data_IF_557903461951
#
_entry.id   IF_557903461951
#
_cell.length_a   1.000
_cell.length_b   1.000
_cell.length_c   1.000
_cell.angle_alpha   90.00
_cell.angle_beta   90.00
_cell.angle_gamma   90.00
#
_symmetry.space_group_name_H-M   'P 1'
#
loop_
_entity.id
_entity.type
_entity.pdbx_description
1 polymer ?
#
# COMPACT_ATOMS: atom_id res chain seq x y z
N UNK A 1 15.23 10.03 -20.80
CA UNK A 1 15.05 8.81 -20.04
C UNK A 1 15.88 7.52 -20.59
N UNK A 2 16.74 6.60 -20.14
CA UNK A 2 17.64 5.88 -20.60
C UNK A 2 18.58 5.06 -20.10
N UNK A 3 19.51 4.24 -20.30
CA UNK A 3 20.47 3.57 -19.37
C UNK A 3 21.73 4.10 -19.32
N UNK A 4 21.59 5.49 -20.40
CA UNK A 4 22.98 6.55 -20.51
C UNK A 4 22.53 7.91 -20.08
N UNK A 5 21.48 8.13 -19.43
CA UNK A 5 20.58 9.11 -18.36
C UNK A 5 21.74 9.42 -17.25
N UNK A 6 21.50 10.78 -17.44
CA UNK A 6 22.33 11.25 -15.83
C UNK A 6 21.56 11.01 -14.63
N UNK A 7 22.38 10.61 -13.83
CA UNK A 7 21.25 10.50 -12.38
C UNK A 7 21.21 11.99 -11.55
N UNK A 8 20.34 12.46 -11.92
CA UNK A 8 19.20 13.45 -12.00
C UNK A 8 17.39 13.71 -11.15
N UNK A 9 17.19 14.47 -10.25
CA UNK A 9 15.76 13.97 -9.92
C UNK A 9 14.86 13.87 -11.32
N UNK A 10 13.97 13.01 -11.19
CA UNK A 10 12.76 13.26 -12.79
C UNK A 10 13.12 11.99 -14.03
N UNK A 11 14.86 12.32 -13.96
CA UNK A 11 15.14 11.16 -14.68
C UNK A 11 15.04 9.76 -14.66
N UNK A 12 14.23 9.18 -15.61
CA UNK A 12 14.19 7.35 -15.67
C UNK A 12 15.29 6.78 -16.32
N UNK A 13 15.58 5.76 -15.42
CA UNK A 13 17.01 5.14 -15.74
C UNK A 13 16.50 3.42 -15.12
N UNK A 14 17.49 2.54 -15.47
CA UNK A 14 17.62 1.23 -14.68
C UNK A 14 17.99 0.98 -13.66
N UNK A 15 17.17 0.42 -12.93
CA UNK A 15 17.49 0.67 -11.27
C UNK A 15 19.40 -0.01 -11.05
N UNK A 16 19.47 -0.97 -11.73
CA UNK A 16 20.94 -1.37 -11.58
C UNK A 16 21.76 -0.29 -11.66
N UNK A 17 21.84 0.77 -12.51
CA UNK A 17 22.64 1.86 -12.56
C UNK A 17 22.49 3.37 -11.62
N UNK A 18 21.54 2.72 -10.46
CA UNK A 18 21.28 3.50 -9.66
C UNK A 18 22.80 3.22 -8.28
N UNK A 19 23.14 4.31 -7.93
CA UNK A 19 23.27 3.78 -6.49
C UNK A 19 22.62 3.27 -5.49
N UNK A 20 23.48 2.59 -4.33
CA UNK A 20 22.58 2.25 -3.36
C UNK A 20 21.81 3.87 -1.99
N UNK A 21 20.87 3.41 -1.65
CA UNK A 21 20.25 4.27 -0.71
C UNK A 21 19.56 5.46 -1.78
N UNK A 22 19.88 5.12 -3.16
CA UNK A 22 19.15 6.45 -3.61
C UNK A 22 17.60 6.27 -3.78
N UNK A 23 17.00 7.01 -3.69
CA UNK A 23 15.63 7.39 -3.31
C UNK A 23 14.44 7.37 -4.69
N UNK A 24 13.95 6.36 -5.24
CA UNK A 24 13.17 6.30 -6.35
C UNK A 24 11.83 6.10 -6.10
N UNK A 25 10.76 6.61 -7.46
CA UNK A 25 9.76 5.98 -7.42
C UNK A 25 9.34 5.89 -8.61
N UNK A 26 8.12 5.90 -8.84
CA UNK A 26 7.55 4.87 -10.15
C UNK A 26 8.19 3.64 -10.44
N UNK A 27 8.30 2.69 -9.91
CA UNK A 27 9.33 1.47 -10.03
C UNK A 27 8.73 0.32 -10.87
N UNK A 28 9.67 0.00 -11.76
CA UNK A 28 8.51 -0.93 -12.46
C UNK A 28 8.71 -2.29 -11.57
N UNK A 29 7.73 -3.29 -11.63
CA UNK A 29 7.93 -4.64 -10.94
C UNK A 29 7.98 -5.63 -11.67
N UNK A 30 7.77 -5.52 -12.88
CA UNK A 30 8.75 -6.00 -14.20
C UNK A 30 9.14 -5.32 -15.16
N UNK A 31 10.05 -6.09 -16.10
CA UNK A 31 10.66 -5.36 -16.99
C UNK A 31 10.03 -4.67 -18.08
N UNK A 32 9.59 -3.67 -18.36
CA UNK A 32 8.60 -2.99 -19.29
C UNK A 32 7.24 -2.82 -18.85
N UNK A 33 6.93 -3.25 -17.31
CA UNK A 33 5.44 -2.82 -17.11
C UNK A 33 5.21 -1.29 -16.93
N UNK A 34 6.00 -0.26 -17.18
CA UNK A 34 5.54 1.35 -17.40
C UNK A 34 5.73 1.72 -16.32
N UNK A 35 6.18 1.30 -14.47
CA UNK A 35 5.76 1.50 -13.78
C UNK A 35 4.60 0.96 -12.78
N UNK A 36 4.94 0.58 -12.14
CA UNK A 36 3.92 -0.53 -10.59
C UNK A 36 4.03 0.11 -9.57
N UNK A 37 5.07 0.49 -8.94
CA UNK A 37 5.46 0.59 -7.15
C UNK A 37 6.03 2.23 -7.15
N UNK A 38 5.38 2.44 -6.05
CA UNK A 38 6.06 3.74 -5.06
C UNK A 38 5.16 5.17 -6.43
N UNK A 39 3.95 4.71 -6.51
CA UNK A 39 3.30 5.95 -7.25
C UNK A 39 2.16 6.76 -6.89
N UNK A 40 1.98 6.59 -5.12
CA UNK A 40 1.14 7.57 -4.41
C UNK A 40 1.86 8.52 -4.29
N UNK A 41 0.67 10.00 -4.11
CA UNK A 41 1.61 10.90 -3.58
C UNK A 41 2.61 11.27 -2.21
N UNK A 42 3.56 11.35 -2.54
CA UNK A 42 4.78 11.59 -1.88
C UNK A 42 5.47 10.18 -1.37
N UNK A 43 5.10 8.87 -1.64
CA UNK A 43 5.46 7.51 -1.32
C UNK A 43 6.88 7.89 -2.43
N UNK A 44 7.77 6.93 -1.92
CA UNK A 44 9.63 6.85 -2.32
C UNK A 44 9.65 5.36 -2.52
N UNK A 45 10.21 4.91 -3.19
CA UNK A 45 11.24 3.36 -2.64
C UNK A 45 12.62 3.94 -1.97
N UNK A 46 13.23 3.10 -2.02
CA UNK A 46 14.70 2.95 -1.16
C UNK A 46 15.57 1.72 -2.12
N UNK A 47 16.86 2.00 -2.97
CA UNK A 47 17.41 1.22 -3.59
C UNK A 47 17.93 0.45 -2.17
N UNK A 48 18.49 -0.16 -1.79
CA UNK A 48 19.00 -1.27 -0.83
C UNK A 48 20.36 -1.58 -1.26
N UNK A 49 20.44 -3.06 -2.16
CA UNK A 49 21.71 -3.44 -2.84
C UNK A 49 21.25 -3.57 -4.57
N UNK A 50 22.38 -3.68 -4.53
CA UNK A 50 22.30 -4.31 -6.07
C UNK A 50 23.35 -5.93 -6.05
N UNK A 51 22.93 -7.08 -6.61
CA UNK A 51 23.43 -8.09 -6.61
C UNK A 51 23.85 -8.56 -8.44
N UNK A 52 25.19 -8.52 -9.11
CA UNK A 52 25.79 -8.60 -10.07
C UNK A 52 25.53 -9.73 -10.93
N UNK A 53 25.52 -10.87 -10.16
CA UNK A 53 25.33 -12.26 -10.74
C UNK A 53 24.23 -12.29 -11.11
N UNK A 54 22.96 -12.19 -10.20
CA UNK A 54 22.21 -12.84 -10.10
C UNK A 54 21.28 -11.46 -10.89
N UNK A 55 21.47 -10.55 -11.22
CA UNK A 55 21.50 -9.24 -11.76
C UNK A 55 20.20 -8.93 -11.31
N UNK A 56 19.72 -8.78 -9.77
CA UNK A 56 18.59 -8.25 -9.50
C UNK A 56 19.35 -6.97 -8.16
N UNK A 57 18.17 -6.58 -7.97
CA UNK A 57 18.28 -5.41 -7.14
C UNK A 57 17.14 -5.68 -6.05
N UNK A 58 17.65 -5.13 -4.42
CA UNK A 58 16.56 -4.88 -3.59
C UNK A 58 16.46 -3.59 -3.21
N UNK A 59 15.30 -3.95 -3.33
CA UNK A 59 14.42 -2.43 -2.98
C UNK A 59 13.80 -2.36 -1.89
N UNK A 60 13.38 -1.46 -0.50
CA UNK A 60 12.80 -0.93 -0.14
C UNK A 60 11.45 -0.54 -0.34
N UNK A 61 10.26 -1.16 -0.44
CA UNK A 61 8.76 -0.18 -0.81
C UNK A 61 8.22 0.76 0.58
N UNK A 62 7.35 1.77 0.33
CA UNK A 62 7.15 2.48 0.91
C UNK A 62 6.25 1.77 2.49
N UNK A 63 5.50 0.70 1.55
CA UNK A 63 5.23 -0.02 3.19
C UNK A 63 6.20 -0.93 4.34
N UNK A 64 7.57 -0.07 3.84
CA UNK A 64 8.69 -0.89 4.94
C UNK A 64 9.12 -2.40 4.33
N UNK A 65 7.62 -2.82 3.79
CA UNK A 65 8.91 -4.32 2.83
C UNK A 65 9.78 -4.49 1.79
N UNK A 66 10.93 -5.11 2.41
CA UNK A 66 11.91 -5.17 1.06
C UNK A 66 10.99 -6.34 -0.26
N UNK A 67 11.58 -6.09 -1.53
CA UNK A 67 11.40 -6.83 -2.43
C UNK A 67 12.39 -6.83 -3.31
N UNK A 68 13.09 -7.94 -3.89
CA UNK A 68 13.91 -8.09 -5.07
C UNK A 68 13.02 -8.09 -6.45
N UNK A 69 14.01 -7.17 -7.43
CA UNK A 69 13.43 -7.18 -8.95
C UNK A 69 14.25 -7.18 -9.29
N UNK A 70 14.28 -7.44 -10.80
CA UNK A 70 15.28 -7.60 -12.04
C UNK A 70 16.00 -6.01 -12.33
N UNK A 71 17.48 -6.25 -12.05
CA UNK A 71 18.42 -4.46 -12.08
C UNK A 71 17.85 -3.79 -13.48
N UNK A 72 17.24 -4.63 -14.39
CA UNK A 72 17.12 -3.88 -15.56
C UNK A 72 15.53 -3.06 -15.58
N UNK A 73 14.87 -3.65 -14.99
CA UNK A 73 13.60 -2.25 -14.52
C UNK A 73 14.04 -1.14 -14.25
N UNK A 74 13.14 -0.24 -14.57
CA UNK A 74 13.26 1.00 -14.81
C UNK A 74 12.44 1.89 -13.66
N UNK A 75 13.27 2.83 -12.97
CA UNK A 75 12.56 3.72 -12.01
C UNK A 75 12.76 5.18 -12.16
N UNK A 76 11.97 5.98 -12.15
CA UNK A 76 12.00 7.24 -11.64
C UNK A 76 13.04 7.86 -10.04
N UNK A 77 14.21 8.91 -10.85
CA UNK A 77 14.91 9.13 -9.69
C UNK A 77 14.10 10.54 -8.92
N UNK A 78 14.23 10.06 -7.04
CA UNK A 78 13.35 11.48 -6.53
C UNK A 78 12.01 10.54 -5.92
N UNK A 79 11.06 11.61 -4.63
CA UNK A 79 9.71 10.91 -4.60
C UNK A 79 9.03 11.40 -5.22
N UNK A 80 7.70 11.19 -5.66
CA UNK A 80 6.28 11.68 -6.13
C UNK A 80 6.22 12.98 -5.67
N UNK A 81 5.73 13.66 -6.24
CA UNK A 81 5.04 15.19 -6.01
C UNK A 81 3.64 15.17 -4.99
N UNK A 82 3.38 16.23 -4.40
CA UNK A 82 1.84 16.17 -3.68
C UNK A 82 2.13 15.46 -2.13
N UNK A 83 3.30 15.25 -1.18
CA UNK A 83 4.02 14.34 -0.59
C UNK A 83 2.78 15.02 0.24
N UNK A 84 2.68 15.10 2.07
CA UNK A 84 2.31 15.83 3.14
C UNK A 84 0.67 15.80 3.20
N UNK A 85 0.05 15.84 2.09
CA UNK A 85 -1.55 15.91 2.06
C UNK A 85 -2.62 14.94 3.14
N UNK A 86 -2.06 14.11 3.61
CA UNK A 86 -2.71 13.04 4.23
C UNK A 86 -2.11 13.30 5.68
N UNK A 87 -1.87 14.48 6.23
CA UNK A 87 -1.17 14.86 7.41
C UNK A 87 -2.29 15.88 7.90
N UNK A 88 -2.90 17.00 7.08
CA UNK A 88 -3.81 17.72 7.25
C UNK A 88 -5.36 16.99 7.58
N UNK A 89 -6.08 16.94 8.98
CA UNK A 89 -7.59 16.53 9.19
C UNK A 89 -8.63 17.18 8.15
N UNK A 90 -9.11 16.24 7.56
CA UNK A 90 -10.28 16.32 6.67
C UNK A 90 -11.42 17.18 7.47
N UNK A 91 -11.91 17.34 8.44
CA UNK A 91 -12.80 17.91 9.17
C UNK A 91 -14.61 18.08 9.31
N UNK A 92 -14.22 18.50 7.77
CA UNK A 92 -15.73 18.46 7.12
C UNK A 92 -16.36 17.09 6.36
N UNK A 93 -17.32 16.29 6.82
CA UNK A 93 -18.19 15.52 5.85
C UNK A 93 -18.01 15.80 4.39
N UNK A 94 -18.61 17.59 4.03
CA UNK A 94 -18.72 17.53 2.97
C UNK A 94 -17.57 17.33 1.89
N UNK A 95 -16.41 17.59 2.63
CA UNK A 95 -15.26 17.34 1.97
C UNK A 95 -14.62 15.99 1.88
N UNK A 96 -15.00 15.16 2.33
CA UNK A 96 -14.46 13.49 2.46
C UNK A 96 -15.75 13.17 1.04
N UNK A 97 -16.68 13.66 1.30
CA UNK A 97 -17.92 13.67 0.20
C UNK A 97 -17.15 13.77 -1.64
N UNK A 98 -17.08 15.94 -1.73
CA UNK A 98 -15.94 15.44 -2.90
C UNK A 98 -15.05 14.77 -3.18
N UNK A 99 -13.87 14.67 -1.76
CA UNK A 99 -12.93 13.27 -2.39
C UNK A 99 -13.61 11.89 -2.98
N UNK A 100 -14.40 11.80 -2.47
CA UNK A 100 -14.86 10.54 -3.10
C UNK A 100 -15.44 10.25 -3.92
N UNK A 101 -16.47 11.91 -4.60
CA UNK A 101 -16.87 11.67 -5.79
C UNK A 101 -16.13 11.42 -7.17
N UNK A 102 -14.89 11.89 -7.10
CA UNK A 102 -14.41 11.97 -7.99
C UNK A 102 -13.60 10.02 -8.21
N UNK A 103 -13.70 9.36 -7.46
CA UNK A 103 -13.49 7.95 -7.34
C UNK A 103 -14.71 7.16 -7.03
N UNK A 104 -14.23 6.03 -7.10
CA UNK A 104 -15.51 4.99 -6.63
C UNK A 104 -16.58 5.39 -5.52
N UNK A 105 -17.74 5.29 -5.70
CA UNK A 105 -18.59 5.16 -4.67
C UNK A 105 -18.19 4.27 -3.39
N UNK A 106 -17.88 5.05 -2.32
CA UNK A 106 -17.37 4.21 -1.26
C UNK A 106 -17.70 4.94 0.05
N UNK A 107 -18.26 5.98 -0.15
CA UNK A 107 -18.57 7.36 0.98
C UNK A 107 -19.65 7.51 1.22
N UNK A 108 -21.03 7.57 2.11
CA UNK A 108 -20.50 7.14 3.36
C UNK A 108 -20.49 5.59 3.58
N UNK A 109 -20.54 5.36 5.08
CA UNK A 109 -19.93 3.98 4.74
C UNK A 109 -20.48 3.68 6.29
N UNK A 110 -22.02 2.67 5.82
CA UNK A 110 -23.20 2.29 7.13
C UNK A 110 -21.59 1.02 7.84
N UNK A 111 -22.33 1.10 9.15
CA UNK A 111 -21.28 0.35 9.83
C UNK A 111 -22.50 -0.84 10.02
N UNK A 112 -22.06 -2.25 9.71
CA UNK A 112 -22.45 -3.34 9.80
C UNK A 112 -23.64 -4.07 10.63
N UNK A 113 -23.11 -3.31 11.97
CA UNK A 113 -23.79 -3.58 13.14
C UNK A 113 -24.91 -2.73 13.18
N UNK A 114 -25.36 -1.78 12.49
CA UNK A 114 -26.27 -0.84 12.26
C UNK A 114 -26.94 -1.24 11.14
N UNK A 115 -26.80 -2.43 10.04
CA UNK A 115 -27.67 -2.98 9.17
C UNK A 115 -28.49 -4.42 9.81
N UNK A 116 -29.85 -4.89 9.49
CA UNK A 116 -30.18 -5.93 9.84
C UNK A 116 -29.69 -7.12 9.16
N UNK A 117 -30.01 -8.21 9.91
CA UNK A 117 -29.58 -9.37 9.93
C UNK A 117 -29.12 -10.19 8.25
N UNK A 118 -30.18 -9.71 7.84
CA UNK A 118 -30.28 -10.10 6.10
C UNK A 118 -29.13 -9.23 4.83
N UNK A 119 -28.77 -8.26 5.45
CA UNK A 119 -28.19 -7.19 4.87
C UNK A 119 -25.94 -7.45 5.23
N UNK A 120 -26.31 -8.19 6.58
CA UNK A 120 -24.70 -8.04 6.80
C UNK A 120 -24.95 -9.22 8.16
N UNK A 121 -23.37 -9.65 8.05
CA UNK A 121 -23.82 -11.15 8.97
C UNK A 121 -23.40 -10.39 11.17
N UNK A 122 -22.90 -8.81 10.70
CA UNK A 122 -22.96 -8.20 12.23
C UNK A 122 -24.16 -7.60 12.25
N UNK A 123 -25.15 -7.70 11.51
CA UNK A 123 -26.70 -7.22 11.98
C UNK A 123 -27.40 -7.49 12.77
N UNK A 124 -28.61 -6.80 13.10
CA UNK A 124 -29.94 -6.98 14.01
C UNK A 124 -29.64 -7.17 15.57
N UNK A 125 -30.41 -7.94 15.76
CA UNK A 125 -30.85 -8.02 17.58
C UNK A 125 -31.23 -6.65 17.96
N UNK A 126 -31.58 -6.98 19.32
CA UNK A 126 -32.13 -5.98 19.88
C UNK A 126 -31.07 -4.67 20.49
N UNK A 127 -30.01 -4.90 20.55
CA UNK A 127 -28.84 -4.27 21.20
C UNK A 127 -27.55 -3.97 19.82
N UNK A 128 -27.22 -3.01 19.75
CA UNK A 128 -25.74 -2.53 18.52
C UNK A 128 -24.73 -4.05 19.00
N UNK A 129 -24.35 -5.15 19.00
CA UNK A 129 -23.39 -5.59 18.96
C UNK A 129 -22.85 -7.00 17.94
N UNK A 130 -21.75 -7.68 17.54
CA UNK A 130 -21.88 -8.14 16.74
C UNK A 130 -22.21 -10.11 16.99
N UNK A 131 -22.13 -10.02 18.22
CA UNK A 131 -22.62 -11.62 18.37
C UNK A 131 -21.75 -12.47 18.60
N UNK A 132 -20.65 -12.49 17.91
CA UNK A 132 -19.48 -13.63 17.62
C UNK A 132 -18.29 -12.82 17.37
N UNK A 133 -16.68 -13.60 17.61
CA UNK A 133 -15.99 -13.08 16.70
C UNK A 133 -15.74 -12.21 15.80
N UNK A 134 -15.03 -11.62 16.03
CA UNK A 134 -15.11 -10.33 14.50
C UNK A 134 -13.60 -10.63 13.72
N UNK A 135 -13.34 -11.91 14.38
CA UNK A 135 -11.67 -12.64 13.21
C UNK A 135 -12.22 -13.42 12.60
N UNK A 136 -12.21 -13.19 10.78
CA UNK A 136 -11.95 -14.58 10.26
C UNK A 136 -11.26 -15.20 9.65
N UNK A 137 -11.40 -16.41 9.38
CA UNK A 137 -10.71 -17.23 8.49
C UNK A 137 -10.44 -16.84 7.31
N UNK A 138 -9.09 -16.90 6.45
CA UNK A 138 -8.79 -16.77 4.95
C UNK A 138 -9.99 -17.26 3.98
N UNK A 139 -10.13 -18.71 4.34
CA UNK A 139 -10.96 -19.18 3.66
C UNK A 139 -12.61 -19.12 3.70
N UNK A 140 -13.05 -18.24 4.37
CA UNK A 140 -14.56 -17.83 4.22
C UNK A 140 -15.08 -17.58 3.43
N UNK A 141 -16.15 -18.01 2.72
CA UNK A 141 -16.92 -17.44 1.80
C UNK A 141 -17.18 -16.20 1.57
N UNK A 142 -17.53 -15.71 0.09
CA UNK A 142 -17.96 -14.66 0.15
C UNK A 142 -19.53 -14.84 1.22
N UNK A 143 -19.52 -13.12 1.46
CA UNK A 143 -20.43 -12.90 2.38
C UNK A 143 -20.27 -13.24 3.81
N UNK A 144 -19.69 -14.27 4.25
CA UNK A 144 -19.02 -14.52 5.59
C UNK A 144 -17.68 -14.18 5.82
N UNK A 145 -16.70 -13.29 5.17
CA UNK A 145 -15.45 -13.04 4.82
C UNK A 145 -15.84 -11.52 5.40
N UNK A 146 -16.28 -11.08 6.62
CA UNK A 146 -16.38 -9.64 7.42
C UNK A 146 -15.37 -9.38 8.32
N UNK A 147 -15.45 -8.88 8.85
CA UNK A 147 -14.78 -7.86 10.05
C UNK A 147 -12.83 -7.93 9.92
N UNK A 148 -12.39 -8.42 10.86
CA UNK A 148 -10.95 -8.71 10.72
C UNK A 148 -10.36 -10.25 10.36
N UNK A 149 -10.06 -9.64 8.81
CA UNK A 149 -10.02 -11.01 7.87
C UNK A 149 -8.60 -11.72 8.34
N UNK A 150 -8.21 -12.82 8.28
CA UNK A 150 -7.32 -13.26 9.50
C UNK A 150 -6.06 -12.46 9.90
N UNK A 151 -6.81 -11.45 10.69
CA UNK A 151 -5.61 -11.09 11.40
C UNK A 151 -4.79 -12.12 12.52
N UNK A 152 -3.92 -12.17 12.21
CA UNK A 152 -2.50 -12.41 13.30
C UNK A 152 -2.60 -11.73 15.06
N UNK A 153 -2.99 -11.03 15.04
CA UNK A 153 -2.93 -9.95 15.98
C UNK A 153 -4.29 -9.02 16.18
N UNK A 154 -5.18 -8.64 17.02
CA UNK A 154 -6.15 -7.51 17.28
C UNK A 154 -5.40 -6.69 18.24
N UNK A 155 -6.44 -5.83 18.64
CA UNK A 155 -5.73 -4.77 19.72
C UNK A 155 -5.16 -3.26 19.00
N UNK A 156 -4.83 -2.60 20.20
CA UNK A 156 -4.13 -1.32 20.11
C UNK A 156 -2.56 -1.46 20.22
N UNK A 157 -1.51 -1.65 18.85
CA UNK A 157 -0.08 -1.77 19.06
C UNK A 157 0.65 -0.35 20.30
N UNK A 158 0.95 -0.78 20.93
CA UNK A 158 1.73 -0.38 22.11
C UNK A 158 3.31 -0.64 21.89
N UNK A 159 4.06 -0.44 21.68
CA UNK A 159 5.49 -0.76 21.65
C UNK A 159 6.42 -0.26 20.08
N UNK A 160 7.38 -1.18 19.78
CA UNK A 160 7.56 -1.04 18.69
C UNK A 160 6.97 -1.48 17.34
N UNK A 161 7.08 -1.31 16.10
CA UNK A 161 6.19 -1.74 14.94
C UNK A 161 6.62 -2.92 14.77
N UNK A 162 6.06 -4.22 14.41
CA UNK A 162 7.21 -5.40 13.71
C UNK A 162 7.10 -5.17 12.74
N UNK A 163 8.28 -5.21 12.26
CA UNK A 163 8.64 -5.05 11.01
C UNK A 163 7.78 -6.12 10.22
N UNK A 164 7.18 -6.05 8.96
CA UNK A 164 6.44 -6.88 7.96
C UNK A 164 7.75 -7.79 7.14
N UNK A 165 7.80 -9.39 7.61
CA UNK A 165 8.38 -10.05 7.57
C UNK A 165 7.61 -10.83 5.91
N UNK A 166 8.15 -9.81 4.58
CA UNK A 166 7.84 -10.57 3.60
C UNK A 166 8.41 -11.81 3.46
N UNK A 167 7.59 -12.96 3.59
CA UNK A 167 8.57 -14.09 2.77
C UNK A 167 9.10 -14.42 1.69
N UNK A 168 10.07 -13.98 1.21
CA UNK A 168 11.14 -14.03 -0.04
C UNK A 168 10.66 -14.40 -1.39
#
# INVERSE_FOLDING_TARGET
>A
CGSKASVQVGNIVPVGSLPEGTTICNVEGKCGDRGKLAKCSGNYATVIAHNPETKKTRIRLPSGAKKVIQSANRAMIGLVAGGGRTDKPMLKAGRAYHKYKAKRNSWPRVRGVAMNPVEHPHGGGNHQHIGHPSTVRRDASAGKKVGLIAARRTGRIRGGKPVKITKE
#
